data_IF_530998776480
#
_entry.id   IF_530998776480
#
_cell.length_a   1.000
_cell.length_b   1.000
_cell.length_c   1.000
_cell.angle_alpha   90.00
_cell.angle_beta   90.00
_cell.angle_gamma   90.00
#
_symmetry.space_group_name_H-M   'P 1'
#
loop_
_entity.id
_entity.type
_entity.pdbx_description
1 polymer ?
#
# COMPACT_ATOMS: atom_id res chain seq x y z
N UNK A 1 24.47 -2.81 -14.35
CA UNK A 1 23.09 -3.62 -13.98
C UNK A 1 22.91 -4.94 -12.68
N UNK A 2 24.44 -5.71 -12.75
CA UNK A 2 24.27 -6.94 -11.78
C UNK A 2 24.68 -6.33 -10.77
N UNK A 3 25.44 -5.04 -10.45
CA UNK A 3 25.65 -4.91 -9.35
C UNK A 3 24.58 -4.41 -8.10
N UNK A 4 24.02 -2.93 -8.85
CA UNK A 4 22.56 -2.96 -8.52
C UNK A 4 21.40 -3.75 -7.95
N UNK A 5 21.50 -5.17 -9.19
CA UNK A 5 20.50 -5.67 -8.74
C UNK A 5 20.65 -6.93 -7.29
N UNK A 6 22.27 -6.83 -7.19
CA UNK A 6 22.33 -7.43 -6.01
C UNK A 6 22.64 -6.80 -4.74
N UNK A 7 22.58 -5.10 -5.24
CA UNK A 7 22.32 -4.48 -3.78
C UNK A 7 20.85 -4.25 -3.05
N UNK A 8 20.02 -4.31 -4.52
CA UNK A 8 18.46 -4.03 -4.17
C UNK A 8 17.78 -5.22 -3.35
N UNK A 9 18.61 -6.48 -4.52
CA UNK A 9 17.81 -7.61 -3.59
C UNK A 9 18.20 -8.26 -2.29
N UNK A 10 19.72 -7.69 -1.79
CA UNK A 10 20.02 -7.99 -0.49
C UNK A 10 19.49 -7.00 0.57
N UNK A 11 19.45 -5.68 0.00
CA UNK A 11 18.38 -5.02 1.16
C UNK A 11 16.97 -4.33 0.97
N UNK A 12 16.17 -5.52 -0.10
CA UNK A 12 14.97 -5.53 -0.27
C UNK A 12 13.99 -5.39 0.75
N UNK A 13 14.34 -5.73 1.69
CA UNK A 13 13.29 -5.74 3.03
C UNK A 13 13.28 -4.11 3.73
N UNK A 14 14.81 -3.72 3.53
CA UNK A 14 14.83 -1.90 3.81
C UNK A 14 14.77 -1.50 2.90
N UNK A 15 14.40 -1.41 1.63
CA UNK A 15 13.98 -0.63 0.52
C UNK A 15 12.33 -1.05 0.53
N UNK A 16 12.01 -1.85 0.68
CA UNK A 16 9.86 -2.75 0.80
C UNK A 16 10.21 -1.57 2.00
N UNK A 17 10.19 -1.17 3.63
CA UNK A 17 9.67 -0.99 4.64
C UNK A 17 10.58 0.47 3.85
N UNK A 18 11.08 1.12 3.72
CA UNK A 18 10.82 2.75 3.33
C UNK A 18 10.00 2.77 1.93
N UNK A 19 9.60 1.82 1.06
CA UNK A 19 8.64 2.77 0.78
C UNK A 19 7.28 2.78 0.57
N UNK A 20 7.15 1.76 2.35
CA UNK A 20 5.75 1.66 2.66
C UNK A 20 5.76 2.75 3.95
N UNK A 21 6.83 2.91 3.91
CA UNK A 21 6.41 4.09 5.31
C UNK A 21 6.31 5.80 4.54
N UNK A 22 6.78 5.71 2.83
CA UNK A 22 6.63 6.97 2.40
C UNK A 22 5.14 6.74 1.34
N UNK A 23 4.48 5.11 1.30
CA UNK A 23 3.16 5.34 0.92
C UNK A 23 2.20 5.73 2.30
N UNK A 24 2.61 5.23 3.17
CA UNK A 24 2.02 5.57 4.38
C UNK A 24 1.49 7.60 4.90
N UNK A 25 3.53 8.08 4.74
CA UNK A 25 3.49 8.71 4.67
C UNK A 25 3.03 9.63 4.26
N UNK A 26 2.58 9.79 3.01
CA UNK A 26 2.03 10.33 1.74
C UNK A 26 0.48 10.28 2.10
N UNK A 27 0.06 9.03 1.99
CA UNK A 27 -1.49 9.14 2.73
C UNK A 27 -1.83 10.17 3.73
N UNK A 28 -1.12 9.98 4.62
CA UNK A 28 -1.85 10.88 5.70
C UNK A 28 -1.04 12.07 5.49
N UNK A 29 -0.13 12.57 4.48
CA UNK A 29 0.11 13.92 3.99
C UNK A 29 -0.82 14.42 3.19
N UNK A 30 -1.78 13.62 2.74
CA UNK A 30 -2.91 13.95 1.63
C UNK A 30 -4.37 14.26 2.47
N UNK A 31 -4.18 13.45 3.68
CA UNK A 31 -5.37 13.80 4.81
C UNK A 31 -5.26 14.82 5.18
N UNK A 32 -4.13 15.00 6.04
CA UNK A 32 -4.34 16.31 7.04
C UNK A 32 -3.67 17.19 6.44
N UNK A 33 -2.72 17.76 5.43
CA UNK A 33 -2.79 18.86 4.66
C UNK A 33 -3.32 19.10 3.30
N UNK A 34 -3.59 18.06 2.48
CA UNK A 34 -4.46 17.88 1.55
C UNK A 34 -6.45 17.99 1.24
N UNK A 35 -6.62 17.95 2.98
CA UNK A 35 -8.07 17.91 3.05
C UNK A 35 -8.84 17.04 2.96
N UNK A 36 -8.10 15.89 2.02
CA UNK A 36 -8.95 14.73 1.34
C UNK A 36 -8.79 13.58 2.35
N UNK A 37 -10.35 13.70 2.92
CA UNK A 37 -10.55 12.76 4.11
C UNK A 37 -10.36 11.17 3.21
N UNK A 38 -10.06 9.94 3.64
CA UNK A 38 -10.23 9.05 3.00
C UNK A 38 -11.28 8.12 3.09
N UNK A 39 -11.54 7.29 2.16
CA UNK A 39 -12.71 5.99 1.91
C UNK A 39 -12.01 4.40 2.67
N UNK A 40 -13.26 4.03 2.39
CA UNK A 40 -12.78 3.15 3.07
C UNK A 40 -12.25 2.20 2.78
N UNK A 41 -12.05 1.94 0.93
CA UNK A 41 -10.93 1.40 0.49
C UNK A 41 -9.49 1.88 0.90
N UNK A 42 -9.82 2.99 0.86
CA UNK A 42 -7.86 3.99 0.94
C UNK A 42 -7.92 3.08 2.25
N UNK A 43 -8.40 2.87 3.29
CA UNK A 43 -8.27 2.65 4.24
C UNK A 43 -7.99 1.38 4.38
N UNK A 44 -8.26 0.39 3.93
CA UNK A 44 -7.69 -1.02 3.63
C UNK A 44 -6.74 -0.97 2.96
N UNK A 45 -6.58 -0.32 1.91
CA UNK A 45 -4.80 -0.44 1.20
C UNK A 45 -3.96 0.41 2.42
N UNK A 46 -3.93 0.79 3.55
CA UNK A 46 -3.00 1.33 4.10
C UNK A 46 -2.91 0.20 5.42
N UNK A 47 -3.91 -0.74 5.48
CA UNK A 47 -3.55 -1.83 6.28
C UNK A 47 -2.86 -2.50 5.66
N UNK A 48 -2.64 -2.55 4.62
CA UNK A 48 -1.61 -3.73 3.37
C UNK A 48 -0.34 -2.77 3.85
N UNK A 49 -0.20 -1.70 3.67
CA UNK A 49 1.08 -1.12 4.25
C UNK A 49 1.61 -1.29 5.30
N UNK A 50 0.64 -1.40 6.36
CA UNK A 50 0.85 -1.69 8.01
C UNK A 50 1.91 -2.99 8.15
N UNK A 51 0.89 -4.06 7.45
CA UNK A 51 1.19 -5.55 7.86
C UNK A 51 3.07 -5.35 6.45
N UNK A 52 3.23 -4.60 5.61
CA UNK A 52 4.54 -4.59 4.77
C UNK A 52 5.27 -3.94 5.77
N UNK A 53 4.59 -3.10 6.66
CA UNK A 53 6.36 -2.15 7.63
C UNK A 53 6.42 -3.39 8.35
N UNK A 54 5.31 -3.92 9.11
CA UNK A 54 5.51 -5.09 9.99
C UNK A 54 6.64 -6.04 9.77
N UNK A 55 6.36 -7.04 8.53
CA UNK A 55 7.63 -7.73 7.72
C UNK A 55 8.57 -7.19 7.10
N UNK A 56 8.39 -5.99 6.81
CA UNK A 56 10.14 -5.41 6.48
C UNK A 56 11.07 -4.96 7.26
N UNK A 57 9.89 -4.55 8.39
CA UNK A 57 10.94 -3.77 10.07
C UNK A 57 11.97 -4.82 10.25
N UNK A 58 10.69 -6.04 11.36
CA UNK A 58 11.50 -7.29 11.68
C UNK A 58 12.33 -8.24 10.97
N UNK A 59 12.00 -8.04 9.46
CA UNK A 59 13.24 -8.98 8.01
C UNK A 59 14.66 -7.71 8.40
N UNK A 60 14.28 -6.44 8.01
CA UNK A 60 15.44 -5.65 8.16
C UNK A 60 16.22 -5.80 9.87
N UNK A 61 15.57 -5.62 10.73
CA UNK A 61 16.49 -5.62 12.04
C UNK A 61 16.91 -7.06 12.12
N UNK A 62 16.24 -8.01 11.83
CA UNK A 62 17.37 -9.62 11.69
C UNK A 62 18.15 -9.19 10.99
N UNK A 63 18.37 -8.60 9.59
CA UNK A 63 19.60 -8.81 8.58
C UNK A 63 20.41 -7.94 9.39
N UNK A 64 20.03 -6.98 10.16
CA UNK A 64 21.45 -6.17 10.23
C UNK A 64 21.90 -6.63 11.68
N UNK A 65 20.98 -7.68 12.94
CA UNK A 65 21.76 -8.31 13.98
C UNK A 65 22.48 -9.40 13.37
N UNK A 66 21.87 -10.15 12.40
CA UNK A 66 23.09 -11.26 11.41
C UNK A 66 24.11 -10.96 10.63
N UNK A 67 24.49 -9.71 11.12
CA UNK A 67 25.33 -8.26 10.30
C UNK A 67 25.19 -9.27 8.76
N UNK A 68 24.24 -9.26 8.32
CA UNK A 68 23.75 -9.76 6.81
C UNK A 68 24.85 -11.37 5.94
N UNK A 69 25.26 -11.85 7.16
CA UNK A 69 25.84 -13.01 6.88
C UNK A 69 24.90 -13.99 6.05
N UNK A 70 23.67 -14.06 6.48
CA UNK A 70 22.47 -14.80 5.74
C UNK A 70 21.88 -14.40 4.47
N UNK A 71 22.22 -12.76 3.99
CA UNK A 71 21.15 -12.20 2.96
C UNK A 71 19.88 -11.75 3.47
N UNK A 72 19.00 -11.10 2.11
CA UNK A 72 17.35 -11.16 3.11
C UNK A 72 17.11 -12.34 3.01
N UNK A 73 16.29 -12.28 3.98
CA UNK A 73 15.21 -13.84 4.14
C UNK A 73 14.28 -14.17 3.16
N UNK A 74 14.37 -15.01 2.61
CA UNK A 74 13.96 -15.06 1.31
C UNK A 74 12.25 -15.11 1.63
N UNK A 75 11.97 -16.05 2.82
CA UNK A 75 10.45 -16.07 4.00
C UNK A 75 10.10 -14.44 3.56
N UNK A 76 10.45 -13.69 4.74
CA UNK A 76 9.86 -12.55 4.17
C UNK A 76 9.93 -11.63 2.94
N UNK A 77 10.85 -11.86 1.93
CA UNK A 77 10.89 -11.23 0.67
C UNK A 77 9.49 -12.05 -0.29
N UNK A 78 9.28 -13.44 0.07
CA UNK A 78 8.24 -13.80 -0.22
C UNK A 78 7.06 -12.96 0.32
N UNK A 79 6.65 -13.04 1.70
CA UNK A 79 5.99 -12.41 2.10
C UNK A 79 5.14 -11.13 2.09
N UNK A 80 6.35 -10.49 1.92
CA UNK A 80 5.95 -8.96 1.33
C UNK A 80 5.37 -9.14 -0.09
N UNK A 81 5.73 -9.90 -0.93
CA UNK A 81 5.34 -10.86 -2.30
C UNK A 81 3.73 -10.62 -2.30
N UNK A 82 3.33 -11.49 -1.30
CA UNK A 82 1.98 -11.64 -1.31
C UNK A 82 1.19 -10.61 -0.42
N UNK A 83 1.84 -9.68 0.07
CA UNK A 83 1.04 -8.15 0.63
C UNK A 83 0.73 -7.66 -0.29
N UNK A 84 1.37 -6.93 -0.56
CA UNK A 84 2.09 -6.36 -1.97
C UNK A 84 1.03 -6.71 -3.29
N UNK A 85 0.88 -7.72 -3.57
CA UNK A 85 0.28 -8.48 -4.25
C UNK A 85 -1.11 -8.17 -4.09
N UNK A 86 -1.68 -8.60 -2.70
CA UNK A 86 -2.77 -8.12 -1.90
C UNK A 86 -3.42 -6.56 -2.00
N UNK A 87 -2.40 -5.77 -1.77
CA UNK A 87 -2.44 -4.49 -2.28
C UNK A 87 -3.10 -3.95 -3.60
N UNK A 88 -2.41 -4.65 -4.37
CA UNK A 88 -1.99 -4.62 -5.99
C UNK A 88 -3.62 -4.74 -6.17
N UNK A 89 -4.20 -5.54 -6.01
CA UNK A 89 -5.50 -6.42 -6.64
C UNK A 89 -6.66 -5.05 -5.46
N UNK A 90 -6.36 -5.28 -4.31
CA UNK A 90 -7.70 -4.49 -4.03
C UNK A 90 -7.46 -2.48 -4.72
N UNK A 91 -6.33 -2.26 -4.86
CA UNK A 91 -5.93 -1.10 -5.90
C UNK A 91 -6.17 -0.78 -6.31
N UNK A 92 -6.51 -2.00 -7.94
CA UNK A 92 -6.73 -2.18 -8.97
C UNK A 92 -8.71 -2.34 -9.15
N UNK A 93 -8.81 -3.21 -7.78
CA UNK A 93 -10.24 -2.97 -7.45
C UNK A 93 -10.81 -1.43 -7.19
N UNK A 94 -10.15 -0.87 -6.61
CA UNK A 94 -10.61 0.31 -6.44
C UNK A 94 -10.65 1.28 -7.73
N UNK A 95 -9.90 1.04 -7.99
CA UNK A 95 -9.18 2.09 -8.91
C UNK A 95 -10.47 1.50 -10.42
N UNK A 96 -10.83 0.72 -10.72
CA UNK A 96 -12.11 0.00 -11.70
C UNK A 96 -13.63 0.43 -11.23
N UNK A 97 -13.52 0.71 -9.87
CA UNK A 97 -14.75 0.88 -9.63
C UNK A 97 -15.10 2.38 -9.68
N UNK A 98 -13.66 3.42 -9.60
CA UNK A 98 -13.93 4.47 -9.99
C UNK A 98 -14.18 4.68 -11.90
N UNK A 99 -13.31 3.70 -12.13
CA UNK A 99 -13.03 4.24 -13.61
C UNK A 99 -14.90 3.60 -14.27
N UNK A 100 -15.42 3.20 -13.11
CA UNK A 100 -16.75 2.41 -13.72
C UNK A 100 -16.98 0.91 -14.37
N UNK A 101 -15.72 0.46 -14.18
CA UNK A 101 -15.67 -0.86 -15.00
C UNK A 101 -16.61 -1.91 -14.30
N UNK A 102 -16.89 -1.77 -13.14
CA UNK A 102 -17.51 -2.28 -12.04
C UNK A 102 -18.24 -1.96 -11.35
N UNK A 103 -19.54 -2.43 -10.09
CA UNK A 103 -20.12 -1.25 -9.18
C UNK A 103 -19.36 -2.05 -8.09
N UNK A 104 -19.10 -1.09 -6.91
CA UNK A 104 -18.26 -1.50 -5.95
C UNK A 104 -19.61 -1.52 -4.78
N UNK A 105 -19.31 -2.28 -4.27
CA UNK A 105 -20.72 -2.76 -2.65
C UNK A 105 -21.02 -1.56 -2.05
N UNK A 106 -22.10 -2.00 -1.58
CA UNK A 106 -23.23 -0.99 -1.38
C UNK A 106 -22.12 -0.07 -0.06
N UNK A 107 -21.60 -0.69 0.82
CA UNK A 107 -20.10 0.12 1.60
C UNK A 107 -19.28 0.82 1.00
N UNK A 108 -19.58 1.20 -0.34
CA UNK A 108 -18.33 1.51 -0.98
C UNK A 108 -18.77 2.79 -2.00
N UNK A 109 -20.14 2.96 -2.11
CA UNK A 109 -20.96 3.78 -3.18
C UNK A 109 -22.47 4.52 -2.22
N UNK A 110 -22.70 5.77 -2.32
CA UNK A 110 -23.59 6.34 -1.29
C UNK A 110 -25.04 6.06 -0.87
N UNK A 111 -24.80 4.52 -0.69
CA UNK A 111 -25.86 3.73 -0.45
C UNK A 111 -25.97 2.71 0.49
N UNK A 112 -24.94 2.74 1.14
CA UNK A 112 -24.78 2.18 2.51
C UNK A 112 -25.98 3.33 3.93
N UNK A 113 -26.32 2.00 4.96
CA UNK A 113 -27.15 2.71 6.20
C UNK A 113 -26.97 4.26 6.70
N UNK A 114 -27.07 5.16 6.23
CA UNK A 114 -27.47 6.64 6.65
C UNK A 114 -27.75 6.65 7.69
N UNK A 115 -27.15 6.60 8.86
CA UNK A 115 -27.97 6.87 10.40
C UNK A 115 -28.76 8.38 10.66
N UNK A 116 -29.61 8.06 10.41
CA UNK A 116 -30.44 9.53 10.76
C UNK A 116 -30.19 10.19 11.63
N UNK A 117 -29.41 9.74 12.93
CA UNK A 117 -29.07 10.99 13.27
C UNK A 117 -28.13 11.79 13.11
N UNK A 118 -27.14 10.94 12.24
CA UNK A 118 -25.52 11.83 11.85
C UNK A 118 -26.75 12.59 10.59
N UNK A 119 -27.83 12.46 9.69
CA UNK A 119 -27.91 13.30 8.56
C UNK A 119 -29.08 14.29 9.04
N UNK A 120 -29.38 14.00 10.33
CA UNK A 120 -29.87 15.16 11.18
C UNK A 120 -29.18 15.92 11.92
N UNK A 121 -28.04 15.82 12.36
CA UNK A 121 -27.01 16.45 12.58
C UNK A 121 -26.31 17.77 12.12
N UNK A 122 -26.38 16.76 10.76
CA UNK A 122 -25.58 17.66 9.45
C UNK A 122 -26.56 18.61 9.15
N UNK A 123 -28.22 18.07 8.98
CA UNK A 123 -29.35 19.10 8.57
C UNK A 123 -29.48 20.11 9.59
N UNK A 124 -29.42 19.96 10.80
CA UNK A 124 -29.31 21.03 11.49
C UNK A 124 -28.27 21.87 12.23
N UNK A 125 -27.24 21.52 11.01
CA UNK A 125 -25.67 22.23 11.47
C UNK A 125 -25.25 22.49 13.08
N UNK A 126 -25.62 21.06 13.45
CA UNK A 126 -24.85 20.66 15.40
C UNK A 126 -24.22 19.54 15.36
N UNK A 127 -24.17 19.05 14.12
CA UNK A 127 -22.71 18.12 14.13
C UNK A 127 -21.51 18.26 13.49
N UNK A 128 -20.66 17.65 13.68
CA UNK A 128 -19.06 17.84 12.74
C UNK A 128 -19.59 17.51 11.39
N UNK A 129 -19.31 18.20 10.28
CA UNK A 129 -19.79 18.01 8.87
C UNK A 129 -19.28 16.70 8.23
N UNK A 130 -19.02 15.99 8.41
CA UNK A 130 -18.25 14.59 7.85
C UNK A 130 -18.74 14.46 6.55
N UNK A 131 -18.14 15.12 5.50
CA UNK A 131 -18.71 14.89 4.24
C UNK A 131 -18.87 13.45 3.76
N UNK A 132 -19.74 13.09 3.30
CA UNK A 132 -19.50 11.22 2.53
C UNK A 132 -18.45 10.95 1.80
N UNK A 133 -17.52 10.56 1.94
CA UNK A 133 -16.81 10.17 1.17
C UNK A 133 -17.02 8.68 0.28
N UNK A 134 -17.10 8.47 -0.90
CA UNK A 134 -17.32 7.61 -1.44
C UNK A 134 -16.25 6.85 -2.30
N UNK A 135 -15.88 5.51 -1.99
CA UNK A 135 -14.65 4.83 -2.70
C UNK A 135 -14.69 5.29 -4.32
N UNK A 136 -16.22 5.61 -5.14
CA UNK A 136 -15.56 5.43 -6.62
C UNK A 136 -16.05 6.84 -7.23
N UNK A 137 -15.48 7.33 -6.41
CA UNK A 137 -15.32 9.23 -6.28
C UNK A 137 -14.04 9.59 -6.65
N UNK A 138 -13.60 9.93 -7.41
CA UNK A 138 -12.13 10.11 -7.94
C UNK A 138 -11.62 11.50 -6.82
N UNK A 139 -11.51 11.92 -5.97
CA UNK A 139 -11.27 12.98 -5.11
C UNK A 139 -9.42 13.64 -5.46
N UNK A 140 -8.43 13.19 -6.59
CA UNK A 140 -7.35 13.30 -6.67
C UNK A 140 -7.07 12.92 -7.71
N UNK A 141 -6.51 13.53 -8.78
CA UNK A 141 -5.83 12.44 -10.11
C UNK A 141 -4.33 13.27 -10.35
N UNK A 142 -3.45 12.40 -10.66
CA UNK A 142 -1.47 13.40 -10.99
C UNK A 142 -2.04 12.44 -12.56
N UNK A 143 -1.04 12.86 -13.72
CA UNK A 143 -0.74 12.32 -15.01
C UNK A 143 -1.26 11.62 -15.43
N UNK A 144 -3.08 11.66 -15.06
CA UNK A 144 -4.04 10.76 -15.79
C UNK A 144 -5.08 10.08 -14.82
N UNK A 145 -3.82 9.52 -13.99
CA UNK A 145 -4.60 8.03 -12.78
C UNK A 145 -5.09 9.19 -11.61
N UNK A 146 -5.96 8.54 -10.81
CA UNK A 146 -5.97 8.66 -10.05
C UNK A 146 -5.56 8.21 -8.46
N UNK A 147 -5.49 8.40 -7.02
CA UNK A 147 -5.18 8.10 -5.95
C UNK A 147 -4.83 6.33 -6.19
N UNK A 148 -6.12 5.65 -6.08
CA UNK A 148 -5.62 4.27 -6.34
C UNK A 148 -5.33 3.55 -7.37
N UNK A 149 -5.49 4.42 -8.96
CA UNK A 149 -4.08 4.18 -9.77
C UNK A 149 -2.94 4.00 -9.96
N UNK A 150 -2.40 5.36 -9.33
CA UNK A 150 -0.96 5.23 -8.68
C UNK A 150 -0.38 4.24 -7.49
N UNK A 151 -1.33 3.24 -6.54
CA UNK A 151 -1.37 2.72 -5.67
C UNK A 151 -1.31 1.62 -5.97
N UNK A 152 -1.63 1.18 -6.98
CA UNK A 152 -1.97 -0.17 -7.92
C UNK A 152 -0.95 -0.53 -8.65
N UNK A 153 -0.24 0.44 -9.64
CA UNK A 153 1.21 0.57 -10.12
C UNK A 153 2.50 0.24 -9.01
N UNK A 154 2.62 1.13 -7.64
CA UNK A 154 2.93 1.32 -7.07
C UNK A 154 3.26 -0.61 -6.09
N UNK A 155 2.08 -0.36 -5.77
CA UNK A 155 1.96 -1.87 -5.14
C UNK A 155 2.38 -3.37 -6.32
N UNK A 156 1.91 -3.06 -7.42
CA UNK A 156 2.11 -3.80 -8.19
C UNK A 156 4.12 -4.20 -8.41
N UNK A 157 4.60 -2.98 -8.55
CA UNK A 157 5.93 -2.89 -8.71
C UNK A 157 6.79 -3.46 -7.67
N UNK A 158 6.39 -2.88 -6.48
CA UNK A 158 6.80 -3.86 -5.24
C UNK A 158 6.77 -5.16 -4.98
N UNK A 159 5.69 -5.60 -5.09
CA UNK A 159 5.02 -7.19 -5.51
C UNK A 159 5.87 -7.93 -6.27
N UNK A 160 6.37 -7.35 -7.64
CA UNK A 160 7.22 -8.35 -8.42
C UNK A 160 8.91 -8.05 -8.12
N UNK A 161 9.18 -7.23 -7.33
CA UNK A 161 10.38 -6.90 -6.83
C UNK A 161 10.36 -7.62 -5.59
N UNK A 162 9.26 -7.72 -4.71
CA UNK A 162 9.67 -8.82 -3.52
C UNK A 162 9.66 -10.33 -4.10
N UNK A 163 9.01 -10.77 -5.45
CA UNK A 163 9.09 -12.19 -5.67
C UNK A 163 10.95 -12.10 -6.78
N UNK A 164 11.34 -11.37 -7.21
CA UNK A 164 12.56 -10.74 -7.86
C UNK A 164 13.53 -11.28 -6.52
N UNK A 165 13.35 -10.55 -5.64
CA UNK A 165 14.21 -10.74 -3.92
C UNK A 165 14.23 -12.29 -3.76
N UNK A 166 12.91 -12.99 -3.41
CA UNK A 166 12.55 -14.01 -3.14
C UNK A 166 13.35 -14.83 -3.65
N UNK A 167 13.44 -15.46 -5.34
CA UNK A 167 13.57 -16.35 -6.46
C UNK A 167 15.09 -15.98 -6.09
N UNK A 168 15.50 -14.79 -5.72
CA UNK A 168 17.51 -14.92 -5.90
C UNK A 168 18.33 -16.31 -5.11
N UNK A 169 19.32 -17.04 -6.51
CA UNK A 169 19.92 -17.89 -6.04
C UNK A 169 20.66 -18.00 -4.58
N UNK A 170 21.01 -19.44 -4.53
CA UNK A 170 22.02 -19.22 -3.39
C UNK A 170 23.14 -19.09 -3.83
N UNK A 171 23.66 -19.20 -4.52
CA UNK A 171 25.24 -19.03 -4.74
C UNK A 171 25.82 -17.38 -4.95
N UNK A 172 25.16 -16.73 -5.03
CA UNK A 172 25.11 -15.21 -5.05
C UNK A 172 25.06 -14.60 -3.29
N UNK A 173 25.73 -15.59 -2.73
CA UNK A 173 25.80 -15.33 -1.24
C UNK A 173 26.90 -15.06 -0.72
N UNK A 174 28.01 -15.71 -1.27
CA UNK A 174 29.43 -15.69 -1.00
C UNK A 174 29.86 -14.23 -1.25
N UNK A 175 30.46 -13.69 -0.38
CA UNK A 175 32.02 -12.67 -0.71
C UNK A 175 32.67 -13.60 -1.27
N UNK A 176 32.87 -13.18 -2.33
CA UNK A 176 34.53 -13.53 -2.96
C UNK A 176 35.49 -12.95 -2.07
N UNK A 177 35.91 -13.99 -1.47
CA UNK A 177 37.46 -13.69 -1.39
C UNK A 177 38.24 -12.71 -1.81
#
# INVERSE_FOLDING_TARGET
MRGLYRLLTRWWTAFALAASLAMLGAAHAFERFGGLAPCNLCLKQREVYWGAVAVALIATIWHLISRGSRGTPRIAAFLLAVVFATGAITAVFHFGGEMKWWELPATCSGGGDVNLEDLASLALGSGPIQKPVFCDAVTWRFLGLSMSGWNALISAALAVFSLLAAKRPKDARAPRS
#
